data_IF_324733675722
#
_entry.id   IF_324733675722
#
_cell.length_a   1.000
_cell.length_b   1.000
_cell.length_c   1.000
_cell.angle_alpha   90.00
_cell.angle_beta   90.00
_cell.angle_gamma   90.00
#
_symmetry.space_group_name_H-M   'P 1'
#
loop_
_entity.id
_entity.type
_entity.pdbx_description
1 polymer ?
#
# COMPACT_ATOMS: atom_id res chain seq x y z
N UNK A 1 -46.56 10.50 -16.89
CA UNK A 1 -47.23 10.22 -15.35
C UNK A 1 -46.50 8.96 -15.45
N UNK A 2 -46.23 7.95 -15.61
CA UNK A 2 -46.06 6.43 -15.32
C UNK A 2 -44.23 6.88 -14.68
N UNK A 3 -43.70 7.40 -15.67
CA UNK A 3 -42.41 7.70 -15.27
C UNK A 3 -41.45 8.52 -13.53
N UNK A 4 -42.60 9.68 -13.85
CA UNK A 4 -42.51 10.44 -12.53
C UNK A 4 -42.64 9.77 -11.25
N UNK A 5 -43.44 8.44 -11.19
CA UNK A 5 -43.69 7.75 -10.07
C UNK A 5 -42.67 6.63 -9.60
N UNK A 6 -42.22 6.16 -10.80
CA UNK A 6 -41.06 5.06 -10.77
C UNK A 6 -40.43 5.63 -10.62
N UNK A 7 -39.49 6.96 -10.28
CA UNK A 7 -39.00 7.61 -10.30
C UNK A 7 -38.58 8.27 -8.65
N UNK A 8 -39.77 7.99 -7.90
CA UNK A 8 -40.19 8.95 -6.43
C UNK A 8 -39.71 7.69 -6.29
N UNK A 9 -40.66 6.48 -6.36
CA UNK A 9 -40.35 5.46 -5.70
C UNK A 9 -39.19 4.53 -5.26
N UNK A 10 -38.36 5.02 -6.25
CA UNK A 10 -36.82 4.42 -5.89
C UNK A 10 -35.86 5.75 -5.36
N UNK A 11 -36.54 6.88 -5.45
CA UNK A 11 -35.85 7.97 -4.50
C UNK A 11 -36.15 7.67 -2.95
N UNK A 12 -37.46 7.27 -2.85
CA UNK A 12 -37.96 7.13 -1.58
C UNK A 12 -37.36 5.37 -1.06
N UNK A 13 -37.30 4.44 -1.77
CA UNK A 13 -36.28 3.26 -1.26
C UNK A 13 -35.09 3.42 -1.37
N UNK A 14 -34.09 4.49 -2.03
CA UNK A 14 -32.74 4.86 -1.63
C UNK A 14 -32.21 5.52 -0.23
N UNK A 15 -33.74 6.29 0.26
CA UNK A 15 -33.90 7.52 1.25
C UNK A 15 -33.59 6.51 2.50
N UNK A 16 -34.72 5.30 2.33
CA UNK A 16 -35.13 4.84 3.16
C UNK A 16 -33.47 3.55 3.53
N UNK A 17 -33.28 3.07 2.90
CA UNK A 17 -31.96 2.33 2.76
C UNK A 17 -30.95 3.40 3.33
N UNK A 18 -30.65 4.50 2.89
CA UNK A 18 -29.46 5.22 3.23
C UNK A 18 -29.79 5.55 5.14
N UNK A 19 -30.89 5.44 5.66
CA UNK A 19 -31.85 5.94 7.17
C UNK A 19 -31.23 4.57 7.49
N UNK A 20 -31.65 3.67 7.13
CA UNK A 20 -31.10 2.56 8.00
C UNK A 20 -29.69 1.59 7.49
N UNK A 21 -28.73 2.60 7.39
CA UNK A 21 -27.33 2.03 7.21
C UNK A 21 -27.19 3.01 8.21
N UNK A 22 -27.78 4.43 8.95
CA UNK A 22 -27.07 5.71 9.72
C UNK A 22 -27.61 4.73 10.63
N UNK A 23 -28.39 3.97 10.65
CA UNK A 23 -29.24 3.85 12.04
C UNK A 23 -28.12 2.36 12.34
N UNK A 24 -27.63 1.61 11.42
CA UNK A 24 -26.88 0.19 11.58
C UNK A 24 -25.70 0.71 12.47
N UNK A 25 -25.03 1.60 11.45
CA UNK A 25 -24.02 2.29 11.87
C UNK A 25 -23.69 2.74 13.36
N UNK A 26 -24.55 3.52 14.03
CA UNK A 26 -24.85 3.81 15.79
C UNK A 26 -24.72 3.04 16.29
N UNK A 27 -25.98 1.16 16.37
CA UNK A 27 -25.71 0.54 16.50
C UNK A 27 -23.95 0.08 16.58
N UNK A 28 -23.14 -0.43 15.56
CA UNK A 28 -21.80 -0.99 15.31
C UNK A 28 -20.89 0.10 15.93
N UNK A 29 -21.24 1.25 16.36
CA UNK A 29 -20.34 2.37 16.94
C UNK A 29 -20.59 2.07 18.44
N UNK A 30 -21.89 1.67 18.94
CA UNK A 30 -21.95 1.22 20.61
C UNK A 30 -21.28 -0.11 20.85
N UNK A 31 -21.54 -1.22 19.78
CA UNK A 31 -20.89 -2.05 20.00
C UNK A 31 -19.37 -2.45 20.47
N UNK A 32 -18.76 -1.47 19.22
CA UNK A 32 -17.14 -1.67 19.41
C UNK A 32 -16.71 -0.49 20.61
N UNK A 33 -17.27 0.12 21.44
CA UNK A 33 -17.21 1.09 22.16
C UNK A 33 -16.88 -0.32 23.35
N UNK A 34 -17.92 -1.50 23.15
CA UNK A 34 -18.17 -2.24 24.67
C UNK A 34 -16.81 -3.42 24.10
N UNK A 35 -16.91 -3.60 23.14
CA UNK A 35 -16.16 -4.60 22.05
C UNK A 35 -15.34 -4.23 20.84
N UNK A 36 -13.97 -3.34 21.58
CA UNK A 36 -13.64 -3.14 20.06
C UNK A 36 -12.63 -3.60 19.33
N UNK A 37 -12.42 -5.10 19.15
CA UNK A 37 -12.12 -6.12 18.79
C UNK A 37 -12.97 -7.14 18.07
N UNK A 38 -14.35 -6.87 18.15
CA UNK A 38 -15.33 -7.68 17.57
C UNK A 38 -15.10 -7.33 16.04
N UNK A 39 -14.76 -8.51 15.54
CA UNK A 39 -14.80 -8.95 13.94
C UNK A 39 -15.51 -8.22 13.42
N UNK A 40 -17.01 -9.07 13.39
CA UNK A 40 -18.39 -9.26 12.91
C UNK A 40 -18.92 -7.56 12.73
N UNK A 41 -18.70 -6.89 14.23
CA UNK A 41 -18.99 -5.86 13.86
C UNK A 41 -18.21 -4.87 13.50
N UNK A 42 -16.71 -4.75 13.14
CA UNK A 42 -15.79 -4.11 12.18
C UNK A 42 -16.50 -4.36 10.65
N UNK A 43 -16.48 -5.53 10.49
CA UNK A 43 -16.64 -5.90 9.31
C UNK A 43 -18.21 -5.46 8.32
N UNK A 44 -19.37 -5.46 9.26
CA UNK A 44 -20.78 -4.88 9.06
C UNK A 44 -20.27 -3.20 9.21
N UNK A 45 -20.05 -2.83 10.07
CA UNK A 45 -19.66 -1.38 9.97
C UNK A 45 -19.34 -0.81 9.08
N UNK A 46 -17.81 -1.42 8.43
CA UNK A 46 -17.14 -1.07 7.13
C UNK A 46 -18.31 -0.86 5.62
N UNK A 47 -18.55 -2.37 5.61
CA UNK A 47 -19.84 -2.39 4.60
C UNK A 47 -20.81 -1.60 4.69
N UNK A 48 -21.00 -1.07 6.32
CA UNK A 48 -22.08 0.30 6.34
C UNK A 48 -21.60 1.42 6.06
N UNK A 49 -20.18 1.88 6.34
CA UNK A 49 -19.50 2.97 5.50
C UNK A 49 -19.29 2.79 4.41
N UNK A 50 -19.57 1.57 3.19
CA UNK A 50 -19.37 2.06 1.95
C UNK A 50 -20.75 2.36 1.63
N UNK A 51 -21.45 2.07 1.76
CA UNK A 51 -23.25 2.61 1.61
C UNK A 51 -23.41 3.82 2.13
N UNK A 52 -22.64 4.52 3.03
CA UNK A 52 -22.62 5.55 3.25
C UNK A 52 -21.54 6.57 2.40
N UNK A 53 -20.90 6.13 1.63
CA UNK A 53 -20.08 6.93 1.07
C UNK A 53 -18.64 7.23 1.83
N UNK A 54 -18.17 6.45 3.42
CA UNK A 54 -17.52 6.96 4.05
C UNK A 54 -16.45 5.96 3.87
N UNK A 55 -15.22 5.87 2.82
CA UNK A 55 -14.58 5.01 2.30
C UNK A 55 -13.60 5.31 3.79
N UNK A 56 -12.97 5.88 3.82
CA UNK A 56 -11.91 5.95 4.39
C UNK A 56 -11.80 5.56 5.86
N UNK A 57 -13.57 5.61 6.51
CA UNK A 57 -13.81 4.56 7.70
C UNK A 57 -14.04 3.67 7.52
N UNK A 58 -14.05 3.24 6.09
CA UNK A 58 -14.82 1.58 6.01
C UNK A 58 -13.06 0.74 6.11
N UNK A 59 -12.09 1.40 5.41
CA UNK A 59 -10.87 0.81 5.31
C UNK A 59 -10.53 0.70 6.64
N UNK A 60 -10.59 1.90 7.16
CA UNK A 60 -9.86 2.15 8.59
C UNK A 60 -10.83 0.47 9.54
N UNK A 61 -12.08 0.07 9.37
CA UNK A 61 -12.65 -1.03 10.16
C UNK A 61 -11.95 -2.19 9.21
N UNK A 62 -12.03 -2.11 7.80
CA UNK A 62 -11.20 -3.58 7.27
C UNK A 62 -10.14 -3.81 7.91
N UNK A 63 -8.65 -2.71 7.58
CA UNK A 63 -7.89 -2.66 8.48
C UNK A 63 -7.32 -3.75 9.91
N UNK A 64 -8.08 -2.90 10.73
CA UNK A 64 -8.26 -3.37 12.14
C UNK A 64 -8.69 -4.71 12.08
N UNK A 65 -9.97 -5.06 11.17
CA UNK A 65 -10.50 -6.59 11.04
C UNK A 65 -8.94 -7.15 10.58
N UNK A 66 -8.34 -7.02 9.51
CA UNK A 66 -7.34 -7.81 9.40
C UNK A 66 -6.16 -8.14 10.51
N UNK A 67 -5.82 -7.03 11.20
CA UNK A 67 -5.13 -7.06 12.28
C UNK A 67 -5.56 -8.12 13.34
N UNK A 68 -6.94 -8.12 13.57
CA UNK A 68 -7.24 -8.77 14.77
C UNK A 68 -7.76 -10.34 14.43
N UNK A 69 -7.74 -10.61 13.01
CA UNK A 69 -7.99 -12.13 12.73
C UNK A 69 -6.75 -12.79 12.15
N UNK A 70 -5.37 -12.30 12.92
CA UNK A 70 -4.32 -12.67 11.87
C UNK A 70 -4.23 -14.25 11.84
N UNK A 71 -3.74 -14.45 10.57
CA UNK A 71 -2.95 -15.84 10.33
C UNK A 71 -3.48 -17.21 10.87
N UNK A 72 -4.26 -17.51 11.14
CA UNK A 72 -5.25 -19.18 11.15
C UNK A 72 -4.99 -19.60 9.86
N UNK A 73 -4.28 -20.89 9.35
CA UNK A 73 -3.63 -21.12 8.29
C UNK A 73 -4.89 -21.45 7.29
N UNK A 74 -6.63 -20.78 7.39
CA UNK A 74 -7.80 -21.17 7.12
C UNK A 74 -8.57 -19.62 6.40
N UNK A 75 -8.09 -18.58 6.17
CA UNK A 75 -8.40 -17.11 6.28
C UNK A 75 -8.06 -16.44 4.69
N UNK A 76 -8.01 -17.17 3.89
CA UNK A 76 -7.48 -16.92 2.75
C UNK A 76 -8.81 -15.71 2.15
N UNK A 77 -10.09 -16.51 2.25
CA UNK A 77 -11.73 -16.35 1.88
C UNK A 77 -11.44 -14.73 2.92
N UNK A 78 -11.12 -14.36 3.84
CA UNK A 78 -11.44 -13.12 4.45
C UNK A 78 -10.33 -11.98 4.37
N UNK A 79 -9.36 -12.39 3.99
CA UNK A 79 -7.83 -11.61 2.44
C UNK A 79 -8.77 -10.83 1.29
N UNK A 80 -9.21 -12.52 -0.01
CA UNK A 80 -9.62 -11.98 -0.45
C UNK A 80 -10.92 -11.35 -1.11
N UNK A 81 -11.95 -11.83 0.31
CA UNK A 81 -13.63 -10.76 0.56
C UNK A 81 -12.64 -9.03 0.57
N UNK A 82 -11.62 -9.02 1.65
CA UNK A 82 -11.48 -7.60 2.10
C UNK A 82 -10.72 -6.83 0.78
N UNK A 83 -9.90 -7.49 0.08
CA UNK A 83 -9.46 -6.72 -1.22
C UNK A 83 -10.21 -6.54 -2.40
N UNK A 84 -11.78 -7.23 -2.02
CA UNK A 84 -12.85 -6.81 -3.20
C UNK A 84 -13.17 -5.69 -2.44
N UNK A 85 -13.54 -5.64 -1.35
CA UNK A 85 -13.78 -4.29 -0.89
C UNK A 85 -12.88 -2.98 -0.75
N UNK A 86 -11.71 -3.63 -0.88
CA UNK A 86 -10.75 -2.11 -1.68
C UNK A 86 -10.80 -2.05 -3.15
N UNK A 87 -10.91 -2.98 -4.00
CA UNK A 87 -11.63 -2.60 -5.29
C UNK A 87 -13.07 -1.93 -5.70
N UNK A 88 -13.55 -2.55 -4.81
CA UNK A 88 -15.19 -1.24 -5.11
C UNK A 88 -14.85 0.34 -4.77
N UNK A 89 -13.61 0.10 -3.17
CA UNK A 89 -13.49 1.95 -2.95
C UNK A 89 -12.71 2.47 -4.40
N UNK A 90 -11.38 1.60 -4.69
CA UNK A 90 -10.64 2.23 -5.80
C UNK A 90 -11.36 1.73 -7.52
N UNK A 91 -12.62 1.68 -7.40
CA UNK A 91 -13.45 1.62 -8.97
C UNK A 91 -14.25 3.21 -8.69
N UNK A 92 -14.42 3.65 -7.71
CA UNK A 92 -14.98 4.84 -7.47
C UNK A 92 -14.42 6.12 -7.39
N UNK A 93 -13.07 5.55 -6.46
CA UNK A 93 -11.61 6.81 -6.24
C UNK A 93 -10.07 5.99 -6.83
N UNK A 94 -9.84 6.00 -7.64
CA UNK A 94 -8.95 5.44 -8.26
C UNK A 94 -7.66 5.93 -7.71
N UNK A 95 -7.49 6.98 -7.17
CA UNK A 95 -6.19 7.79 -6.75
C UNK A 95 -6.27 7.73 -5.10
N UNK A 96 -7.19 6.87 -4.34
CA UNK A 96 -7.56 7.30 -3.27
C UNK A 96 -6.23 6.19 -2.70
N UNK A 97 -5.21 7.12 -1.97
CA UNK A 97 -3.49 6.27 -2.01
C UNK A 97 -3.70 5.41 -0.49
N UNK A 98 -4.99 6.00 0.46
CA UNK A 98 -4.89 4.60 1.39
C UNK A 98 -5.80 3.37 0.88
N UNK A 99 -6.58 3.69 0.24
CA UNK A 99 -7.53 2.44 -0.60
C UNK A 99 -5.92 1.25 -0.95
N UNK A 100 -5.20 1.99 -2.02
CA UNK A 100 -3.97 1.39 -2.47
C UNK A 100 -2.98 0.94 -1.51
N UNK A 101 -2.78 1.45 -0.72
CA UNK A 101 -1.83 1.21 0.69
C UNK A 101 -2.09 -0.01 1.15
N UNK A 102 -3.52 -0.09 1.83
CA UNK A 102 -4.52 -1.39 2.58
C UNK A 102 -4.49 -2.50 1.60
N UNK A 103 -4.40 -2.40 -0.11
CA UNK A 103 -4.62 -3.28 -0.78
C UNK A 103 -3.15 -4.04 -0.86
N UNK A 104 -2.41 -2.92 -0.80
CA UNK A 104 -1.22 -3.80 -1.34
C UNK A 104 -0.04 -4.31 0.15
N UNK A 105 -0.84 -3.66 1.22
CA UNK A 105 -0.25 -4.49 2.37
C UNK A 105 -0.67 -5.48 2.25
N UNK A 106 -2.11 -6.15 2.25
CA UNK A 106 -3.13 -7.48 2.20
C UNK A 106 -2.83 -7.90 0.79
N UNK A 107 -2.19 -7.89 -0.14
CA UNK A 107 -1.46 -8.32 -1.10
C UNK A 107 0.04 -8.81 -0.80
N UNK A 108 0.66 -8.06 0.03
CA UNK A 108 2.13 -8.47 0.81
C UNK A 108 1.95 -9.73 1.81
N UNK A 109 0.70 -9.52 2.62
CA UNK A 109 0.54 -10.52 3.78
C UNK A 109 0.03 -12.10 2.80
N UNK A 110 -0.27 -12.06 1.32
CA UNK A 110 -0.65 -12.58 0.79
C UNK A 110 0.41 -13.44 0.13
N UNK A 111 1.60 -12.94 0.35
CA UNK A 111 2.26 -13.20 -0.94
C UNK A 111 2.50 -13.19 -2.45
N UNK A 112 1.03 -12.33 -2.68
CA UNK A 112 0.85 -11.69 -3.97
C UNK A 112 1.72 -10.23 -3.86
N UNK A 113 3.35 -10.09 -3.96
CA UNK A 113 3.58 -9.31 -4.20
C UNK A 113 3.94 -8.34 -5.36
N UNK A 114 3.88 -9.18 -6.24
CA UNK A 114 3.94 -8.61 -7.99
C UNK A 114 2.76 -7.28 -7.68
N UNK A 115 1.04 -7.54 -7.32
CA UNK A 115 0.42 -7.32 -7.51
C UNK A 115 0.39 -5.56 -6.33
N UNK A 116 0.99 -6.10 -5.20
CA UNK A 116 1.35 -5.01 -3.82
C UNK A 116 2.14 -4.38 -4.53
N UNK A 117 3.28 -4.27 -5.31
CA UNK A 117 4.40 -3.77 -5.67
C UNK A 117 3.78 -2.66 -6.91
N UNK A 118 2.29 -3.24 -8.07
CA UNK A 118 1.66 -2.66 -8.37
C UNK A 118 0.71 -1.47 -7.97
N UNK A 119 0.50 -1.62 -6.92
CA UNK A 119 -0.39 -0.45 -5.67
C UNK A 119 0.45 0.20 -5.16
N UNK A 120 1.55 -0.04 -4.80
CA UNK A 120 2.44 0.92 -4.25
C UNK A 120 3.42 1.56 -5.30
N UNK A 121 3.70 1.41 -6.32
CA UNK A 121 4.11 2.37 -7.60
C UNK A 121 3.09 3.40 -8.27
N UNK A 122 1.79 2.66 -7.54
CA UNK A 122 0.89 4.00 -8.15
C UNK A 122 0.63 4.83 -7.18
N UNK A 123 1.07 5.15 -5.84
CA UNK A 123 1.26 5.45 -4.82
C UNK A 123 1.84 6.40 -5.05
N UNK A 124 3.12 5.81 -5.49
CA UNK A 124 4.45 6.82 -5.97
C UNK A 124 3.95 7.67 -6.99
N UNK A 125 3.46 7.64 -8.13
CA UNK A 125 3.19 7.99 -9.07
C UNK A 125 2.28 9.15 -8.51
N UNK A 126 0.67 9.47 -7.15
CA UNK A 126 0.15 10.25 -7.27
C UNK A 126 0.67 11.19 -5.85
N UNK A 127 1.54 10.54 -5.29
CA UNK A 127 2.24 11.30 -4.16
C UNK A 127 3.84 10.94 -4.06
N UNK A 128 3.96 11.86 -5.03
CA UNK A 128 5.85 11.56 -5.33
C UNK A 128 6.85 11.97 -3.57
N UNK A 129 7.41 10.54 -3.51
CA UNK A 129 8.25 10.64 -2.91
C UNK A 129 8.16 10.18 -1.28
N UNK A 130 7.09 8.96 -1.58
CA UNK A 130 6.11 8.90 -0.13
C UNK A 130 7.83 7.83 0.61
N UNK A 131 7.97 8.50 1.47
CA UNK A 131 9.23 7.26 2.00
C UNK A 131 8.88 5.92 2.69
N UNK A 132 7.37 6.08 3.59
CA UNK A 132 7.08 5.01 3.66
C UNK A 132 6.47 3.82 3.03
N UNK A 133 6.14 4.59 1.76
CA UNK A 133 5.76 3.28 0.26
C UNK A 133 7.06 2.87 -0.31
N UNK A 134 8.47 3.57 -0.18
CA UNK A 134 9.45 3.20 -0.47
C UNK A 134 10.21 2.22 0.32
N UNK A 135 9.71 2.26 1.39
CA UNK A 135 10.28 1.26 2.27
C UNK A 135 9.90 -0.01 2.65
N UNK A 136 8.12 0.03 2.09
CA UNK A 136 7.40 -1.10 2.08
C UNK A 136 7.94 -1.84 0.00
N UNK A 137 8.64 -1.54 -0.70
CA UNK A 137 8.64 -1.81 -1.60
C UNK A 137 10.02 -2.26 -1.54
N UNK A 138 11.08 -1.80 -0.97
CA UNK A 138 12.32 -2.46 -0.39
C UNK A 138 11.92 -3.74 0.38
N UNK A 139 10.93 -3.50 1.05
CA UNK A 139 10.94 -4.96 1.83
C UNK A 139 10.48 -6.38 1.20
N UNK A 140 9.46 -6.01 0.30
CA UNK A 140 8.86 -7.02 -0.57
C UNK A 140 9.77 -7.52 -1.37
N UNK A 141 11.08 -6.20 -2.04
CA UNK A 141 12.15 -6.74 -3.02
C UNK A 141 13.01 -7.67 -2.17
N UNK A 142 13.17 -7.43 -1.06
CA UNK A 142 14.37 -7.96 -0.36
C UNK A 142 13.67 -9.62 0.00
N UNK A 143 11.95 -9.43 0.23
CA UNK A 143 11.74 -10.98 0.64
C UNK A 143 11.99 -11.80 -0.79
N UNK A 144 11.06 -11.19 -1.52
CA UNK A 144 11.78 -11.81 -3.05
C UNK A 144 13.00 -12.37 -3.63
N UNK A 145 14.07 -11.62 -3.34
CA UNK A 145 15.20 -11.97 -3.37
C UNK A 145 15.68 -13.01 -2.15
N UNK A 146 15.30 -13.25 -0.97
CA UNK A 146 15.80 -14.16 0.02
C UNK A 146 15.06 -15.72 -0.78
N UNK A 147 13.88 -15.64 -1.52
CA UNK A 147 12.77 -16.88 -2.28
C UNK A 147 14.23 -17.26 -2.86
N UNK A 148 14.89 -16.13 -3.66
CA UNK A 148 15.52 -16.67 -5.31
C UNK A 148 16.78 -17.16 -4.41
N UNK A 149 17.01 -16.63 -3.32
CA UNK A 149 18.58 -16.56 -2.58
C UNK A 149 18.99 -18.48 -2.09
N UNK A 150 17.40 -19.00 -1.95
CA UNK A 150 17.32 -20.24 -1.53
C UNK A 150 17.40 -21.07 -2.76
N UNK A 151 17.12 -21.14 -3.78
CA UNK A 151 17.80 -21.31 -5.03
C UNK A 151 18.91 -20.84 -5.65
N UNK A 152 19.53 -19.72 -5.32
CA UNK A 152 20.83 -19.12 -5.58
C UNK A 152 21.99 -19.88 -5.15
N UNK A 153 21.81 -20.00 -3.33
CA UNK A 153 22.86 -20.65 -2.52
C UNK A 153 24.16 -21.75 -3.24
N UNK A 154 23.37 -21.94 -4.45
CA UNK A 154 24.66 -22.79 -5.15
C UNK A 154 25.31 -22.08 -5.73
N UNK A 155 25.15 -20.67 -6.56
CA UNK A 155 26.35 -20.22 -6.96
C UNK A 155 27.11 -19.06 -7.15
N UNK A 156 26.58 -17.68 -6.10
CA UNK A 156 27.35 -16.53 -6.46
C UNK A 156 26.89 -15.84 -5.13
N UNK A 157 27.96 -15.68 -4.24
CA UNK A 157 28.25 -14.56 -2.55
C UNK A 157 29.15 -14.21 -3.13
N UNK A 158 29.15 -12.84 -4.05
CA UNK A 158 29.82 -11.44 -3.16
C UNK A 158 29.53 -10.42 -4.30
N UNK A 159 29.28 -10.39 -5.52
CA UNK A 159 29.03 -9.62 -6.48
C UNK A 159 27.91 -8.78 -6.51
N UNK A 160 26.75 -9.09 -5.89
CA UNK A 160 25.19 -8.74 -6.29
C UNK A 160 24.92 -7.38 -4.95
N UNK A 161 25.73 -6.90 -4.19
CA UNK A 161 25.27 -6.15 -3.22
C UNK A 161 25.51 -4.68 -3.55
N UNK A 162 26.22 -4.64 -4.49
CA UNK A 162 26.25 -2.87 -5.60
C UNK A 162 24.89 -2.15 -6.20
N UNK A 163 24.31 -3.25 -7.21
CA UNK A 163 23.63 -3.08 -8.18
C UNK A 163 22.41 -2.35 -7.89
N UNK A 164 21.76 -2.39 -6.81
CA UNK A 164 20.63 -2.41 -6.01
C UNK A 164 19.87 -1.50 -5.80
N UNK A 165 20.42 -0.14 -5.86
CA UNK A 165 19.18 0.89 -6.08
C UNK A 165 18.54 1.38 -7.43
N UNK A 166 17.40 1.28 -7.43
CA UNK A 166 16.59 1.79 -8.79
C UNK A 166 17.02 2.55 -9.81
N UNK A 167 18.11 2.65 -10.20
CA UNK A 167 18.32 4.22 -10.90
C UNK A 167 17.41 4.09 -12.45
N UNK A 168 17.03 3.54 -12.43
CA UNK A 168 15.71 3.64 -13.36
C UNK A 168 14.65 4.43 -12.96
N UNK A 169 14.37 4.72 -11.77
CA UNK A 169 13.12 5.31 -10.91
C UNK A 169 13.70 6.93 -11.00
N UNK A 170 14.76 7.33 -11.09
CA UNK A 170 15.94 8.56 -10.55
C UNK A 170 15.85 9.21 -12.22
N UNK A 171 14.96 9.78 -12.83
CA UNK A 171 15.05 10.22 -13.68
C UNK A 171 15.94 11.53 -13.90
N UNK A 172 16.08 12.15 -12.85
CA UNK A 172 16.82 13.30 -12.43
C UNK A 172 18.14 13.81 -12.01
N UNK A 173 18.90 12.55 -11.97
CA UNK A 173 20.06 12.58 -10.99
C UNK A 173 20.79 13.98 -11.57
N UNK A 174 20.50 14.65 -12.87
CA UNK A 174 21.21 15.61 -12.74
C UNK A 174 20.95 16.69 -12.20
N UNK A 175 19.98 16.72 -11.41
CA UNK A 175 19.88 17.86 -10.02
C UNK A 175 20.58 18.14 -9.04
N UNK A 176 20.44 16.15 -8.48
CA UNK A 176 21.46 15.89 -7.50
C UNK A 176 23.10 16.44 -7.47
N UNK A 177 23.89 16.04 -8.90
CA UNK A 177 24.69 16.81 -9.40
C UNK A 177 25.38 18.33 -9.03
N UNK A 178 24.08 19.41 -9.29
CA UNK A 178 24.25 20.52 -9.15
C UNK A 178 23.57 21.43 -8.27
N UNK A 179 22.42 20.49 -7.42
CA UNK A 179 22.27 21.12 -6.29
C UNK A 179 22.52 20.77 -4.88
N UNK A 180 23.82 21.08 -4.00
CA UNK A 180 23.54 21.46 -2.53
C UNK A 180 23.57 20.60 -1.88
N UNK A 181 23.70 19.11 -2.59
CA UNK A 181 24.53 17.97 -1.37
C UNK A 181 25.08 17.58 -1.49
N UNK A 182 26.56 17.99 -0.77
CA UNK A 182 28.06 18.23 -1.04
C UNK A 182 28.24 16.81 -1.18
N UNK A 183 29.32 16.59 -1.81
CA UNK A 183 29.83 15.31 -2.36
C UNK A 183 30.63 14.59 -0.81
N UNK A 184 30.44 15.11 0.38
CA UNK A 184 30.65 14.97 1.57
C UNK A 184 30.04 13.91 2.06
N UNK A 185 28.35 14.11 1.64
CA UNK A 185 27.46 13.51 2.60
C UNK A 185 27.25 12.21 1.87
N UNK A 186 27.94 11.86 0.34
CA UNK A 186 27.73 10.76 -0.85
C UNK A 186 29.11 10.03 -0.09
N UNK A 187 30.09 10.55 -0.24
CA UNK A 187 31.24 9.90 0.69
C UNK A 187 31.11 9.44 1.99
N UNK A 188 30.53 10.11 3.07
CA UNK A 188 30.16 9.62 4.35
C UNK A 188 29.31 8.30 4.01
N UNK A 189 28.20 7.95 3.17
CA UNK A 189 27.36 7.26 2.87
C UNK A 189 28.38 6.00 2.17
N UNK A 190 28.88 6.11 1.52
CA UNK A 190 29.66 5.48 0.87
C UNK A 190 30.94 4.60 1.60
N UNK A 191 31.29 5.55 2.72
CA UNK A 191 32.59 5.09 3.69
C UNK A 191 31.62 3.68 4.89
N UNK A 192 30.37 4.67 5.33
CA UNK A 192 29.71 3.61 6.15
C UNK A 192 28.67 2.20 5.37
N UNK A 193 29.30 2.66 4.28
CA UNK A 193 28.95 1.17 3.77
C UNK A 193 29.88 0.29 2.56
N UNK A 194 31.29 0.69 3.49
CA UNK A 194 32.69 -0.48 2.64
C UNK A 194 33.12 -0.42 1.66
N UNK A 195 32.57 0.53 0.91
CA UNK A 195 33.24 0.70 -0.98
C UNK A 195 34.76 1.16 -0.66
N UNK A 196 35.69 0.46 -1.04
CA UNK A 196 36.88 0.75 -1.17
C UNK A 196 37.14 1.79 -1.98
N UNK A 197 38.19 2.43 -2.04
CA UNK A 197 38.67 3.94 -2.58
C UNK A 197 38.57 3.56 -4.49
N UNK A 198 39.22 2.67 -4.45
CA UNK A 198 39.28 2.40 -6.09
C UNK A 198 38.19 3.16 -7.19
N UNK A 199 37.01 2.65 -6.67
CA UNK A 199 35.70 3.00 -7.05
C UNK A 199 35.31 4.43 -7.55
N UNK A 200 35.94 5.27 -6.54
CA UNK A 200 35.97 6.81 -6.22
C UNK A 200 36.37 7.53 -7.45
N UNK A 201 37.92 6.69 -8.05
CA UNK A 201 38.29 7.61 -9.20
C UNK A 201 37.85 7.48 -10.39
N UNK A 202 36.98 6.46 -10.79
CA UNK A 202 36.30 6.59 -12.41
C UNK A 202 35.17 7.68 -12.27
N UNK A 203 34.48 8.04 -11.05
CA UNK A 203 33.52 9.31 -11.17
C UNK A 203 34.25 10.49 -10.73
N UNK A 204 34.87 10.64 -10.37
CA UNK A 204 35.92 11.90 -10.53
C UNK A 204 35.94 12.34 -12.22
N UNK A 205 36.21 11.57 -12.74
CA UNK A 205 37.00 11.88 -14.14
C UNK A 205 35.24 12.54 -15.00
N UNK A 206 34.49 11.58 -14.51
CA UNK A 206 32.92 11.74 -15.65
C UNK A 206 32.44 13.19 -15.21
N UNK A 207 32.71 13.84 -13.85
CA UNK A 207 31.66 14.77 -13.18
C UNK A 207 32.81 16.13 -13.61
N UNK A 208 34.28 16.43 -14.53
CA UNK A 208 35.23 17.26 -14.48
C UNK A 208 35.10 17.42 -16.38
N UNK A 209 34.42 16.80 -16.76
CA UNK A 209 33.70 17.02 -18.67
C UNK A 209 32.65 17.63 -18.49
#
# INVERSE_FOLDING_TARGET
MKNSRKVLEISEKKVTRRNLSKVRNVHFNNLLKKEPNNALALKLRGETYLKLEKYNEALTDFDKLLEIEPNNTLNLDLYEEIINKYNEILEIEPNNTLALRSRGETYKMLNKYKESLDDFNKILKITSYDVSVINLIIEIEKEQQTGSRMVQSIKTESSEFINWIPYSQFKDLKYIAEGGFGVDLLLKLFYKIGIQERYLFGLKAEIIK
#
